data_IF_227739437664
#
_entry.id   IF_227739437664
#
_cell.length_a   1.000
_cell.length_b   1.000
_cell.length_c   1.000
_cell.angle_alpha   90.00
_cell.angle_beta   90.00
_cell.angle_gamma   90.00
#
_symmetry.space_group_name_H-M   'P 1'
#
loop_
_entity.id
_entity.type
_entity.pdbx_description
1 polymer ?
#
# COMPACT_ATOMS: atom_id res chain seq x y z
N UNK A 1 -5.80 12.90 18.53
CA UNK A 1 -6.14 12.06 17.49
C UNK A 1 -7.65 11.62 18.97
N UNK A 2 -8.70 10.93 18.15
CA UNK A 2 -9.62 10.62 18.68
C UNK A 2 -10.39 9.41 17.88
N UNK A 3 -10.51 8.31 18.29
CA UNK A 3 -10.86 6.78 18.09
C UNK A 3 -12.88 6.84 17.95
N UNK A 4 -12.82 6.53 17.21
CA UNK A 4 -14.57 6.48 16.92
C UNK A 4 -15.12 5.14 17.24
N UNK A 5 -15.92 5.15 18.13
CA UNK A 5 -16.67 3.53 19.18
C UNK A 5 -16.62 2.62 18.02
N UNK A 6 -15.88 1.22 18.42
CA UNK A 6 -16.12 0.13 17.71
C UNK A 6 -17.47 -0.16 16.87
N UNK A 7 -18.42 -0.10 17.64
CA UNK A 7 -19.79 -0.28 17.37
C UNK A 7 -20.15 0.57 16.35
N UNK A 8 -19.95 1.80 16.31
CA UNK A 8 -20.99 2.85 15.11
C UNK A 8 -19.68 2.59 13.87
N UNK A 9 -18.62 2.24 13.77
CA UNK A 9 -17.77 1.87 12.61
C UNK A 9 -18.62 0.46 12.36
N UNK A 10 -18.34 -0.61 13.29
CA UNK A 10 -19.08 -1.64 12.49
C UNK A 10 -20.34 -1.77 11.84
N UNK A 11 -21.47 -0.72 12.73
CA UNK A 11 -22.71 -0.64 12.07
C UNK A 11 -22.65 0.51 10.65
N UNK A 12 -21.70 1.02 10.58
CA UNK A 12 -21.91 2.24 9.10
C UNK A 12 -21.16 1.07 7.82
N UNK A 13 -20.48 0.09 8.82
CA UNK A 13 -19.62 -1.07 7.43
C UNK A 13 -20.98 -1.47 7.08
N UNK A 14 -21.73 -2.41 8.09
CA UNK A 14 -22.78 -3.13 7.63
C UNK A 14 -23.97 -2.55 6.82
N UNK A 15 -24.36 -1.19 7.01
CA UNK A 15 -24.69 -0.35 6.34
C UNK A 15 -24.07 -0.10 4.83
N UNK A 16 -23.14 0.01 4.71
CA UNK A 16 -22.24 -0.26 3.49
C UNK A 16 -22.63 -0.89 3.06
N UNK A 17 -22.54 -2.29 3.36
CA UNK A 17 -22.38 -3.69 2.32
C UNK A 17 -24.04 -4.07 1.63
N UNK A 18 -24.76 -3.12 3.03
CA UNK A 18 -26.59 -3.64 2.76
C UNK A 18 -26.60 -2.58 1.05
N UNK A 19 -25.56 -1.37 1.18
CA UNK A 19 -26.13 -0.69 0.02
C UNK A 19 -24.91 -1.55 -1.03
N UNK A 20 -24.26 -2.42 -0.96
CA UNK A 20 -23.56 -2.90 -2.47
C UNK A 20 -21.99 -3.05 -2.39
N UNK A 21 -21.46 -2.31 -1.26
CA UNK A 21 -20.31 -1.69 -1.36
C UNK A 21 -19.46 -3.15 -0.67
N UNK A 22 -17.89 -3.24 -1.23
CA UNK A 22 -17.79 -4.83 -1.50
C UNK A 22 -16.07 -4.24 -0.66
N UNK A 23 -15.78 -3.53 -1.33
CA UNK A 23 -14.21 -3.01 -0.83
C UNK A 23 -14.28 -1.71 0.11
N UNK A 24 -13.48 -2.02 1.36
CA UNK A 24 -13.54 -1.13 2.87
C UNK A 24 -11.37 -0.46 2.68
N UNK A 25 -11.22 0.73 2.45
CA UNK A 25 -10.24 1.42 2.78
C UNK A 25 -10.53 2.06 4.37
N UNK A 26 -9.69 1.43 5.31
CA UNK A 26 -9.58 1.57 6.25
C UNK A 26 -7.93 2.67 6.66
N UNK A 27 -8.77 3.94 6.73
CA UNK A 27 -7.59 5.32 6.99
C UNK A 27 -7.90 6.03 8.03
N UNK A 28 -6.70 6.54 8.76
CA UNK A 28 -6.38 7.39 9.95
C UNK A 28 -5.05 8.04 9.01
N UNK A 29 -5.16 9.19 9.99
CA UNK A 29 -3.72 10.05 10.17
C UNK A 29 -2.56 9.00 10.28
N UNK A 30 -2.73 8.33 11.56
CA UNK A 30 -2.16 7.30 12.14
C UNK A 30 -2.91 5.75 12.01
N UNK A 31 -2.98 5.16 11.83
CA UNK A 31 -3.84 3.96 11.58
C UNK A 31 -4.10 2.92 12.65
N UNK A 32 -2.34 2.62 12.77
CA UNK A 32 -1.91 1.86 14.07
C UNK A 32 -2.24 2.13 15.88
N UNK A 33 -2.49 3.82 15.98
CA UNK A 33 -2.99 4.43 16.98
C UNK A 33 -4.44 4.58 17.52
N UNK A 34 -5.29 3.62 16.64
CA UNK A 34 -6.57 3.17 17.28
C UNK A 34 -6.90 2.66 18.38
N UNK A 35 -8.01 3.01 19.02
CA UNK A 35 -7.99 2.90 20.70
C UNK A 35 -6.86 3.47 21.65
N UNK A 36 -6.00 3.63 21.35
CA UNK A 36 -4.72 4.31 22.26
C UNK A 36 -5.24 5.42 23.39
N UNK A 37 -6.26 6.46 22.60
CA UNK A 37 -6.94 7.68 23.48
C UNK A 37 -8.02 7.08 24.28
N UNK A 38 -8.60 6.00 24.05
CA UNK A 38 -9.50 5.43 24.73
C UNK A 38 -9.11 5.11 25.97
N UNK A 39 -8.16 4.07 26.20
CA UNK A 39 -7.76 3.15 27.52
C UNK A 39 -5.97 2.69 27.54
N UNK A 40 -5.29 3.35 26.24
CA UNK A 40 -3.30 3.28 26.55
C UNK A 40 -3.17 2.26 25.42
N UNK A 41 -4.23 1.30 25.00
CA UNK A 41 -4.14 0.48 23.76
C UNK A 41 -3.97 0.61 22.79
N UNK A 42 -3.39 -0.36 21.90
CA UNK A 42 -3.75 -0.30 20.37
C UNK A 42 -5.06 -1.19 19.71
N UNK A 43 -6.06 -1.00 18.84
CA UNK A 43 -7.21 -2.39 18.86
C UNK A 43 -7.76 -1.85 17.67
N UNK A 44 -6.34 -1.80 16.20
CA UNK A 44 -7.04 -1.97 15.39
C UNK A 44 -6.61 -3.49 14.67
N UNK A 45 -5.78 -3.90 15.27
CA UNK A 45 -6.36 -5.55 14.96
C UNK A 45 -7.74 -6.36 15.18
N UNK A 46 -8.71 -5.69 16.43
CA UNK A 46 -9.52 -6.31 17.02
C UNK A 46 -10.79 -5.37 15.99
N UNK A 47 -10.07 -4.25 15.76
CA UNK A 47 -11.36 -3.50 14.40
C UNK A 47 -11.37 -4.46 13.24
N UNK A 48 -10.54 -4.34 12.75
CA UNK A 48 -9.64 -4.83 11.50
C UNK A 48 -10.58 -6.42 11.45
N UNK A 49 -10.39 -6.76 12.14
CA UNK A 49 -10.76 -8.21 12.32
C UNK A 49 -12.35 -8.58 12.51
N UNK A 50 -13.35 -7.55 13.24
CA UNK A 50 -14.49 -7.47 13.24
C UNK A 50 -14.91 -7.24 12.04
N UNK A 51 -14.31 -6.09 11.21
CA UNK A 51 -14.89 -5.89 10.00
C UNK A 51 -14.60 -6.90 8.85
N UNK A 52 -13.58 -7.64 9.38
CA UNK A 52 -13.62 -8.83 8.28
C UNK A 52 -14.64 -9.73 8.39
N UNK A 53 -15.21 -10.01 9.93
CA UNK A 53 -15.98 -10.66 9.69
C UNK A 53 -17.14 -10.39 9.20
N UNK A 54 -17.76 -9.29 8.81
CA UNK A 54 -18.88 -8.87 8.16
C UNK A 54 -19.51 -9.70 6.98
N UNK A 55 -20.18 -10.56 6.86
CA UNK A 55 -20.68 -10.75 5.86
C UNK A 55 -21.08 -9.89 4.73
N UNK A 56 -20.42 -10.61 3.62
CA UNK A 56 -20.40 -9.14 2.22
C UNK A 56 -19.75 -8.63 2.36
N UNK A 57 -18.64 -8.19 3.09
CA UNK A 57 -16.74 -7.36 3.10
C UNK A 57 -15.95 -8.29 2.01
N UNK A 58 -15.80 -8.19 1.16
CA UNK A 58 -14.74 -8.62 -0.30
C UNK A 58 -13.18 -8.46 0.21
N UNK A 59 -13.13 -6.99 0.02
CA UNK A 59 -12.01 -6.40 0.83
C UNK A 59 -11.56 -5.22 1.73
N UNK A 60 -10.72 -5.83 2.47
CA UNK A 60 -10.35 -4.48 3.43
C UNK A 60 -8.91 -4.28 2.85
N UNK A 61 -8.56 -2.86 3.20
CA UNK A 61 -7.32 -2.26 2.92
C UNK A 61 -6.98 -0.87 4.08
N UNK A 62 -5.52 -1.62 4.30
CA UNK A 62 -5.09 -0.74 5.28
C UNK A 62 -4.34 0.55 5.11
N UNK A 63 -4.30 1.66 5.46
CA UNK A 63 -3.77 2.99 4.80
C UNK A 63 -3.09 3.42 6.35
N UNK A 64 -1.60 3.87 6.11
CA UNK A 64 -0.90 5.34 7.03
C UNK A 64 -0.57 4.45 7.97
N UNK A 65 0.02 3.12 7.88
CA UNK A 65 0.55 3.21 9.30
C UNK A 65 1.72 3.55 9.46
N UNK A 66 2.10 3.25 10.89
CA UNK A 66 3.74 3.98 11.23
C UNK A 66 4.75 2.78 11.89
N UNK A 67 5.62 2.47 11.45
CA UNK A 67 6.69 1.35 11.67
C UNK A 67 6.72 1.48 13.48
N UNK A 68 7.00 2.43 13.82
CA UNK A 68 7.25 2.40 15.66
C UNK A 68 5.98 2.04 16.44
N UNK A 69 6.29 1.38 17.11
CA UNK A 69 5.32 0.68 17.77
C UNK A 69 4.34 -0.24 17.40
N UNK A 70 4.51 -0.47 15.90
CA UNK A 70 3.35 -1.12 15.21
C UNK A 70 2.87 -2.41 16.04
N UNK A 71 1.16 -2.48 16.01
CA UNK A 71 0.77 -3.70 16.90
C UNK A 71 0.57 -4.93 16.16
N UNK A 72 2.06 -6.06 16.34
CA UNK A 72 2.20 -7.48 14.90
C UNK A 72 1.25 -7.90 15.11
N UNK A 73 0.28 -8.07 16.16
CA UNK A 73 -1.13 -8.81 15.85
C UNK A 73 -1.76 -8.32 14.97
N UNK A 74 -1.66 -7.53 14.12
CA UNK A 74 -2.11 -6.41 12.89
C UNK A 74 -2.03 -7.74 11.94
N UNK A 75 -0.02 -8.02 11.71
CA UNK A 75 0.03 -8.97 10.72
C UNK A 75 -1.15 -10.47 10.87
N UNK A 76 -1.09 -10.81 12.09
CA UNK A 76 -2.00 -12.33 12.59
C UNK A 76 -3.01 -11.93 11.22
N UNK A 77 -3.73 -11.43 12.06
CA UNK A 77 -4.99 -11.15 11.74
C UNK A 77 -5.23 -10.73 10.08
N UNK A 78 -4.08 -10.24 9.50
CA UNK A 78 -3.77 -9.66 8.09
C UNK A 78 -3.69 -11.26 7.17
N UNK A 79 -2.94 -12.30 8.14
CA UNK A 79 -2.46 -13.52 7.59
C UNK A 79 -3.56 -14.52 7.68
N UNK A 80 -4.83 -14.91 8.65
CA UNK A 80 -5.53 -15.44 8.47
C UNK A 80 -6.95 -15.13 7.82
N UNK A 81 -7.30 -13.66 8.08
CA UNK A 81 -8.23 -12.88 7.04
C UNK A 81 -8.02 -12.90 5.46
N UNK A 82 -8.76 -13.98 4.81
CA UNK A 82 -8.46 -13.72 3.53
C UNK A 82 -9.10 -12.55 2.46
N UNK A 83 -10.10 -11.90 2.96
CA UNK A 83 -10.59 -10.56 2.91
C UNK A 83 -9.82 -9.24 3.36
N UNK A 84 -9.02 -9.89 4.10
CA UNK A 84 -7.64 -8.34 3.90
C UNK A 84 -6.94 -8.48 3.12
N UNK A 85 -6.61 -7.35 2.51
CA UNK A 85 -5.62 -7.26 0.94
C UNK A 85 -4.40 -7.24 1.69
N UNK A 86 -3.42 -7.97 1.31
CA UNK A 86 -2.15 -7.96 1.60
C UNK A 86 -1.61 -7.14 1.06
N UNK A 87 -1.60 -6.12 1.66
CA UNK A 87 -1.53 -4.93 0.88
C UNK A 87 -1.36 -3.89 2.66
N UNK A 88 -0.40 -3.32 2.80
CA UNK A 88 0.05 -2.21 3.66
C UNK A 88 0.89 -1.18 3.45
N UNK A 89 0.19 0.33 3.76
CA UNK A 89 1.01 1.66 3.04
C UNK A 89 1.89 1.81 4.51
N UNK A 90 3.28 2.06 4.57
CA UNK A 90 3.83 2.69 5.31
C UNK A 90 4.58 3.84 5.18
N UNK A 91 4.44 4.90 5.51
CA UNK A 91 5.54 5.76 5.41
C UNK A 91 6.56 5.95 6.18
N UNK A 92 7.64 5.23 5.35
CA UNK A 92 8.99 5.70 6.23
C UNK A 92 9.80 7.05 6.03
N UNK A 93 9.65 7.82 5.29
CA UNK A 93 10.29 8.63 4.92
C UNK A 93 11.68 8.67 4.56
N UNK A 94 12.48 8.01 5.08
CA UNK A 94 13.95 7.76 5.19
C UNK A 94 14.51 6.49 5.67
N UNK A 95 16.01 5.94 5.70
CA UNK A 95 16.42 4.96 5.83
C UNK A 95 17.45 5.62 7.31
N UNK A 96 18.83 6.92 6.94
CA UNK A 96 19.52 7.10 7.79
C UNK A 96 19.24 7.92 9.11
N UNK A 97 19.54 6.88 10.11
CA UNK A 97 19.60 7.59 11.30
C UNK A 97 19.98 8.90 12.03
N UNK A 98 20.67 9.61 10.58
CA UNK A 98 20.58 11.15 10.88
C UNK A 98 19.56 11.60 10.59
N UNK A 99 18.72 11.59 9.51
CA UNK A 99 17.39 12.11 8.85
C UNK A 99 16.29 11.53 9.74
N UNK A 100 16.22 10.19 10.38
CA UNK A 100 15.32 9.95 10.63
C UNK A 100 14.65 10.30 11.80
N UNK A 101 16.16 10.96 12.96
CA UNK A 101 16.44 11.65 14.09
C UNK A 101 15.99 12.88 13.30
N UNK A 102 16.22 13.93 12.98
CA UNK A 102 16.01 15.11 12.35
C UNK A 102 14.38 15.37 12.07
N UNK A 103 14.24 14.30 11.18
CA UNK A 103 12.76 14.44 10.69
C UNK A 103 11.86 13.76 12.26
N UNK A 104 12.14 13.58 13.46
CA UNK A 104 11.58 13.24 14.18
C UNK A 104 10.65 11.60 14.62
N UNK A 105 11.19 10.79 13.67
CA UNK A 105 10.61 9.42 13.15
C UNK A 105 10.69 8.84 14.32
N UNK A 106 11.19 8.51 15.14
CA UNK A 106 11.50 7.66 16.65
C UNK A 106 11.49 6.30 16.86
N UNK A 107 12.08 6.08 15.07
CA UNK A 107 12.56 4.64 14.59
C UNK A 107 13.94 4.51 13.92
N UNK A 108 14.94 3.35 14.38
CA UNK A 108 16.42 3.59 14.15
C UNK A 108 16.19 3.25 12.14
N UNK A 109 17.24 2.91 11.64
CA UNK A 109 17.44 1.96 10.23
C UNK A 109 17.32 0.75 10.55
N UNK A 110 18.00 0.10 12.02
CA UNK A 110 18.73 -1.52 12.32
C UNK A 110 16.57 -1.61 12.70
N UNK A 111 15.74 -0.85 13.04
CA UNK A 111 14.35 -1.74 13.40
C UNK A 111 13.53 -1.32 12.24
N UNK A 112 13.77 -0.29 11.00
CA UNK A 112 12.89 -0.02 10.63
C UNK A 112 13.67 -1.33 9.06
N UNK A 113 14.36 -2.03 9.19
CA UNK A 113 14.91 -3.18 8.51
C UNK A 113 14.09 -4.54 9.42
N UNK A 114 14.50 -4.57 9.94
CA UNK A 114 13.81 -5.60 10.89
C UNK A 114 12.52 -5.47 11.06
N UNK A 115 11.85 -4.44 11.03
CA UNK A 115 10.65 -4.48 10.81
C UNK A 115 9.81 -5.36 9.47
N UNK A 116 10.24 -4.49 8.50
CA UNK A 116 9.58 -5.20 7.04
C UNK A 116 10.11 -6.52 7.11
N UNK A 117 11.37 -7.30 7.47
CA UNK A 117 11.42 -8.31 7.03
C UNK A 117 10.55 -8.99 8.12
N UNK A 118 10.08 -9.00 9.59
CA UNK A 118 9.08 -9.49 10.12
C UNK A 118 7.61 -9.11 9.18
N UNK A 119 7.33 -8.15 8.41
CA UNK A 119 6.06 -7.97 8.01
C UNK A 119 6.16 -8.68 6.71
N UNK A 120 7.44 -9.24 6.15
CA UNK A 120 6.87 -10.16 4.71
C UNK A 120 7.23 -11.22 5.23
N UNK A 121 7.27 -11.79 6.76
CA UNK A 121 7.66 -13.17 7.12
C UNK A 121 5.96 -13.72 7.59
N UNK A 122 5.56 -13.10 8.11
CA UNK A 122 4.30 -12.75 8.67
C UNK A 122 3.54 -13.12 7.77
N UNK A 123 3.05 -12.12 6.81
CA UNK A 123 2.41 -11.94 5.65
C UNK A 123 3.04 -12.09 4.16
N UNK A 124 3.35 -13.56 3.82
CA UNK A 124 3.87 -13.76 2.61
C UNK A 124 3.18 -13.15 1.35
N UNK A 125 3.84 -12.37 0.88
CA UNK A 125 3.42 -12.09 -1.01
C UNK A 125 2.85 -10.74 -0.14
N UNK A 126 2.62 -10.06 0.73
CA UNK A 126 2.16 -8.50 0.85
C UNK A 126 2.97 -7.39 0.13
N UNK A 127 1.94 -6.73 -0.37
CA UNK A 127 2.44 -5.39 -1.04
C UNK A 127 3.00 -3.99 -0.67
N UNK A 128 3.93 -3.93 -0.32
CA UNK A 128 4.18 -3.05 0.85
C UNK A 128 4.42 -1.52 0.13
N UNK A 129 3.55 -0.57 0.17
CA UNK A 129 3.78 0.83 0.00
C UNK A 129 4.39 1.57 0.86
N UNK A 130 5.41 2.13 -0.13
CA UNK A 130 5.94 3.26 1.24
C UNK A 130 5.89 4.91 0.80
N UNK A 131 6.27 6.07 1.16
CA UNK A 131 6.53 7.14 0.61
C UNK A 131 8.23 7.62 1.32
N UNK A 132 8.82 8.08 0.74
CA UNK A 132 10.17 8.80 1.09
C UNK A 132 10.39 10.02 0.40
N UNK A 133 11.38 10.90 0.87
CA UNK A 133 11.24 12.36 1.25
C UNK A 133 12.88 12.26 0.85
N UNK A 134 13.07 13.33 -0.40
CA UNK A 134 14.76 13.68 -0.20
C UNK A 134 14.69 15.49 -0.03
N UNK A 135 16.03 15.40 -0.12
CA UNK A 135 16.52 16.65 0.25
C UNK A 135 16.04 17.87 1.49
N UNK A 136 15.68 16.89 2.73
CA UNK A 136 15.25 17.46 3.65
C UNK A 136 16.17 18.37 4.19
N UNK A 137 16.03 19.47 5.34
CA UNK A 137 17.34 20.20 5.62
C UNK A 137 18.56 18.96 6.53
N UNK A 138 19.65 19.45 6.02
CA UNK A 138 20.94 18.87 6.19
C UNK A 138 21.09 17.56 6.09
N UNK A 139 20.07 17.12 5.03
CA UNK A 139 20.40 15.83 4.38
C UNK A 139 21.56 15.70 3.35
N UNK A 140 22.89 14.85 3.89
CA UNK A 140 24.21 14.36 3.00
C UNK A 140 23.98 13.57 2.25
N UNK A 141 24.72 13.58 1.42
CA UNK A 141 25.20 12.93 -0.29
C UNK A 141 25.48 11.35 -0.03
N UNK A 142 25.80 11.40 1.88
CA UNK A 142 25.87 9.74 2.40
C UNK A 142 24.57 9.11 2.42
N UNK A 143 23.64 10.31 3.71
CA UNK A 143 22.35 9.90 3.90
C UNK A 143 21.55 9.21 2.56
N UNK A 144 21.47 10.36 1.56
CA UNK A 144 20.83 9.63 0.11
C UNK A 144 21.47 8.81 -0.52
N UNK A 145 22.84 8.13 -0.19
CA UNK A 145 23.38 7.37 -0.78
C UNK A 145 22.50 5.78 0.03
N UNK A 146 22.67 5.80 0.96
CA UNK A 146 21.89 5.03 2.01
C UNK A 146 20.45 4.60 1.71
N UNK A 147 19.74 6.00 1.02
CA UNK A 147 18.49 5.73 0.97
C UNK A 147 18.61 4.95 -0.60
N UNK A 148 18.94 5.42 -1.38
CA UNK A 148 19.19 4.65 -2.43
C UNK A 148 19.36 2.74 -2.64
N UNK A 149 20.62 2.61 -1.48
CA UNK A 149 20.36 1.31 -0.85
C UNK A 149 19.49 0.13 -0.44
N UNK A 150 18.60 1.17 0.59
CA UNK A 150 18.11 0.67 1.00
C UNK A 150 16.35 0.32 0.21
N UNK A 151 16.56 1.38 -0.95
CA UNK A 151 15.38 1.26 -2.07
C UNK A 151 15.57 -0.08 -2.61
N UNK A 152 16.92 -0.46 -3.10
CA UNK A 152 17.20 -1.51 -4.10
C UNK A 152 17.53 -2.58 -2.99
N UNK A 153 17.56 -3.03 -1.84
CA UNK A 153 17.30 -3.88 -0.73
C UNK A 153 16.08 -4.18 -0.77
N UNK A 154 15.47 -3.20 -0.41
CA UNK A 154 14.05 -3.21 0.22
C UNK A 154 13.33 -3.90 -0.95
N UNK A 155 13.41 -2.78 -2.18
CA UNK A 155 12.35 -3.47 -3.58
C UNK A 155 10.80 -3.47 -2.89
N UNK A 156 10.65 -2.22 -2.91
CA UNK A 156 9.20 -2.40 -2.27
C UNK A 156 8.38 -1.88 -3.69
N UNK A 157 7.06 -2.98 -3.24
CA UNK A 157 6.42 -2.80 -4.81
C UNK A 157 5.62 -1.79 -4.73
N UNK A 158 5.11 -0.70 -4.46
CA UNK A 158 4.96 0.56 -4.55
C UNK A 158 5.82 1.51 -3.64
N UNK A 159 6.39 2.39 -4.07
CA UNK A 159 6.67 3.61 -3.87
C UNK A 159 6.93 4.83 -4.42
N UNK A 160 6.30 5.99 -3.78
CA UNK A 160 6.08 7.62 -4.21
C UNK A 160 7.37 8.32 -3.26
N UNK A 161 8.05 8.87 -4.07
CA UNK A 161 9.02 10.04 -3.30
C UNK A 161 8.80 11.63 -3.46
N UNK A 162 8.82 12.20 -2.77
CA UNK A 162 8.70 13.80 -2.99
C UNK A 162 10.06 14.44 -2.62
N UNK A 163 10.24 15.36 -2.87
CA UNK A 163 11.33 16.30 -2.58
C UNK A 163 10.70 17.28 -1.58
N UNK A 164 11.24 17.66 -0.75
CA UNK A 164 11.04 18.49 0.64
C UNK A 164 11.10 19.96 0.12
N UNK A 165 9.55 20.92 0.20
CA UNK A 165 9.38 21.81 0.25
C UNK A 165 9.37 23.02 1.49
N UNK A 166 10.04 23.79 0.92
CA UNK A 166 10.98 24.96 1.99
C UNK A 166 9.65 25.29 2.62
N UNK A 167 9.67 25.49 4.22
CA UNK A 167 8.99 26.37 5.43
C UNK A 167 10.63 27.58 5.46
N UNK A 168 9.95 28.63 4.90
CA UNK A 168 10.60 29.73 5.48
C UNK A 168 11.65 29.93 6.47
N UNK A 169 13.05 30.33 6.57
CA UNK A 169 14.20 29.99 7.51
C UNK A 169 15.04 28.73 7.47
N UNK A 170 14.31 27.51 7.04
CA UNK A 170 15.49 26.14 7.12
C UNK A 170 16.83 26.83 6.33
N UNK A 171 17.88 26.31 6.77
CA UNK A 171 18.85 25.53 6.23
C UNK A 171 18.76 24.65 4.90
N UNK A 172 18.59 24.69 3.25
CA UNK A 172 17.88 23.68 2.69
C UNK A 172 18.96 23.38 1.62
N UNK A 173 18.73 21.96 1.30
CA UNK A 173 19.40 21.32 0.33
C UNK A 173 18.75 22.20 -0.83
N UNK A 174 20.29 22.41 -1.82
CA UNK A 174 19.67 23.42 -3.06
C UNK A 174 18.74 22.81 -3.99
N UNK A 175 17.72 23.33 -4.52
CA UNK A 175 16.48 22.62 -5.41
C UNK A 175 16.83 21.77 -6.40
N UNK A 176 18.19 22.10 -7.01
CA UNK A 176 18.40 21.02 -8.00
C UNK A 176 19.19 19.50 -7.69
N UNK A 177 19.79 19.68 -6.33
CA UNK A 177 20.22 18.59 -5.86
C UNK A 177 18.82 17.80 -5.23
N UNK A 178 17.61 18.56 -4.92
CA UNK A 178 16.61 17.82 -4.74
C UNK A 178 15.86 17.28 -5.57
N UNK A 179 15.72 17.96 -6.76
CA UNK A 179 15.48 17.69 -8.23
C UNK A 179 16.09 16.50 -8.89
N UNK A 180 17.51 16.66 -8.51
CA UNK A 180 18.68 15.54 -9.01
C UNK A 180 18.16 14.17 -8.15
N UNK A 181 18.40 14.21 -7.00
CA UNK A 181 18.21 13.18 -6.22
C UNK A 181 16.71 12.62 -5.94
N UNK A 182 15.47 13.62 -6.51
CA UNK A 182 13.95 12.52 -6.28
C UNK A 182 14.18 11.98 -7.52
N UNK A 183 14.74 12.37 -8.93
CA UNK A 183 14.72 11.83 -10.54
C UNK A 183 15.70 10.76 -10.18
N UNK A 184 16.70 10.04 -9.36
CA UNK A 184 17.08 8.93 -9.56
C UNK A 184 17.07 8.23 -8.86
N UNK A 185 15.57 8.53 -7.85
CA UNK A 185 15.10 7.69 -6.73
C UNK A 185 14.30 6.84 -7.12
N UNK A 186 12.98 7.65 -8.02
CA UNK A 186 12.23 7.72 -8.70
C UNK A 186 12.77 6.62 -10.30
N UNK A 187 13.78 6.96 -10.75
CA UNK A 187 14.00 5.89 -11.86
C UNK A 187 14.07 4.80 -11.39
N UNK A 188 15.33 4.90 -9.89
CA UNK A 188 15.31 3.17 -9.47
C UNK A 188 14.02 2.48 -9.44
N UNK A 189 13.11 3.31 -8.47
CA UNK A 189 12.10 2.52 -8.21
C UNK A 189 11.62 2.04 -9.85
N UNK A 190 11.34 2.65 -10.41
CA UNK A 190 10.55 2.84 -11.96
C UNK A 190 11.23 0.86 -12.69
N UNK A 191 12.20 0.83 -12.32
CA UNK A 191 13.39 0.06 -12.67
C UNK A 191 12.64 -1.30 -12.04
N UNK A 192 12.24 -1.16 -10.37
CA UNK A 192 12.14 -2.26 -9.56
C UNK A 192 10.77 -2.43 -9.74
N UNK A 193 9.90 -1.43 -10.23
CA UNK A 193 8.17 -1.92 -10.41
C UNK A 193 8.25 -2.80 -11.70
N UNK A 194 8.90 -2.22 -12.85
CA UNK A 194 8.99 -3.01 -13.86
C UNK A 194 9.17 -4.87 -13.76
N UNK A 195 10.15 -4.69 -13.06
CA UNK A 195 11.00 -5.92 -13.09
C UNK A 195 9.32 -6.76 -12.08
N UNK A 196 9.15 -6.17 -11.12
CA UNK A 196 8.63 -6.81 -9.99
C UNK A 196 6.62 -7.22 -10.77
N UNK A 197 6.61 -6.43 -11.33
CA UNK A 197 5.28 -6.69 -12.87
C UNK A 197 5.24 -7.45 -13.13
N UNK A 198 6.51 -7.90 -14.49
CA UNK A 198 7.15 -8.82 -14.90
C UNK A 198 7.40 -10.14 -15.06
N UNK A 199 7.13 -10.26 -12.92
CA UNK A 199 6.76 -11.45 -12.26
C UNK A 199 5.39 -11.97 -12.61
N UNK A 200 4.23 -11.13 -12.45
CA UNK A 200 3.12 -11.29 -12.37
C UNK A 200 2.59 -11.86 -13.55
N UNK A 201 3.21 -11.96 -15.13
CA UNK A 201 3.18 -12.12 -16.23
C UNK A 201 2.62 -14.41 -15.93
N UNK A 202 1.40 -14.53 -16.36
CA UNK A 202 1.02 -15.92 -16.43
C UNK A 202 0.63 -15.86 -15.26
N UNK A 203 0.64 -15.29 -14.43
CA UNK A 203 0.07 -15.56 -12.85
C UNK A 203 -1.34 -15.56 -12.55
N UNK A 204 -2.81 -16.43 -12.13
CA UNK A 204 -4.00 -15.86 -12.45
C UNK A 204 -4.69 -15.10 -10.57
N UNK A 205 -5.07 -13.79 -11.34
CA UNK A 205 -5.36 -12.68 -10.08
C UNK A 205 -6.92 -12.16 -10.07
N UNK A 206 -7.35 -12.29 -9.17
CA UNK A 206 -8.75 -11.89 -8.31
C UNK A 206 -8.83 -10.49 -9.30
N UNK A 207 -9.67 -9.66 -10.17
CA UNK A 207 -9.91 -8.11 -10.36
C UNK A 207 -11.24 -7.78 -10.11
N UNK A 208 -11.19 -6.49 -9.31
CA UNK A 208 -12.75 -5.96 -9.13
C UNK A 208 -12.74 -4.95 -10.24
N UNK A 209 -13.31 -5.11 -10.52
CA UNK A 209 -14.02 -3.51 -12.20
C UNK A 209 -14.49 -2.35 -11.48
N UNK A 210 -13.48 -1.42 -12.00
CA UNK A 210 -13.61 -0.07 -11.19
C UNK A 210 -14.53 0.60 -12.42
N UNK A 211 -13.88 0.49 -13.38
CA UNK A 211 -14.68 1.34 -14.50
C UNK A 211 -14.67 0.74 -16.08
N UNK A 212 -15.13 1.28 -17.04
CA UNK A 212 -14.98 0.95 -18.36
C UNK A 212 -14.38 2.22 -18.83
N UNK A 213 -13.15 2.24 -19.86
CA UNK A 213 -12.49 3.41 -20.44
C UNK A 213 -12.31 2.78 -21.97
N UNK A 214 -12.68 3.29 -23.03
CA UNK A 214 -12.51 3.16 -24.22
C UNK A 214 -13.09 1.43 -24.71
N UNK A 215 -11.50 1.03 -24.81
CA UNK A 215 -11.81 -0.53 -25.21
C UNK A 215 -11.32 -1.55 -23.97
N UNK A 216 -11.51 -0.64 -23.52
CA UNK A 216 -10.85 -1.57 -22.21
C UNK A 216 -11.54 -1.66 -20.52
N UNK A 217 -12.01 -2.53 -20.26
CA UNK A 217 -12.71 -2.90 -18.58
C UNK A 217 -11.17 -2.57 -17.61
N UNK A 218 -11.33 -1.27 -16.83
CA UNK A 218 -9.97 -1.16 -15.70
C UNK A 218 -10.56 -1.66 -14.41
N UNK A 219 -9.42 -2.25 -13.76
CA UNK A 219 -9.79 -2.55 -12.71
C UNK A 219 -8.45 -3.18 -11.73
N UNK A 220 -8.45 -3.12 -10.60
CA UNK A 220 -7.65 -3.26 -9.73
C UNK A 220 -7.35 -4.53 -8.92
N UNK A 221 -5.98 -5.04 -8.78
CA UNK A 221 -5.45 -6.77 -7.71
C UNK A 221 -5.79 -6.20 -5.86
N UNK A 222 -5.44 -7.26 -5.23
CA UNK A 222 -6.05 -6.57 -3.76
C UNK A 222 -4.49 -6.08 -3.69
N UNK A 223 -3.63 -5.83 -4.45
CA UNK A 223 -2.12 -5.82 -4.14
C UNK A 223 -2.40 -3.89 -4.82
N UNK A 224 -3.17 -3.27 -5.12
CA UNK A 224 -3.47 -2.29 -5.74
C UNK A 224 -4.39 -1.59 -4.90
N UNK A 225 -4.09 -0.14 -4.24
CA UNK A 225 -4.95 0.83 -4.24
C UNK A 225 -5.68 1.71 -5.06
N UNK A 226 -6.81 1.83 -4.89
CA UNK A 226 -7.70 3.19 -6.09
C UNK A 226 -7.03 3.94 -6.41
N UNK A 227 -6.60 4.75 -7.38
CA UNK A 227 -6.23 6.13 -7.72
C UNK A 227 -4.60 6.18 -8.31
N UNK A 228 -4.26 5.50 -7.30
CA UNK A 228 -2.49 5.60 -6.55
C UNK A 228 -1.64 4.86 -7.23
N UNK A 229 -1.80 3.45 -7.22
CA UNK A 229 -1.67 2.28 -7.99
C UNK A 229 -1.90 1.88 -9.31
N UNK A 230 -1.15 0.65 -9.60
CA UNK A 230 -1.14 0.33 -10.80
C UNK A 230 -2.71 -0.75 -11.08
N UNK A 231 -3.10 -0.66 -12.48
CA UNK A 231 -4.58 -1.14 -12.55
C UNK A 231 -4.35 -2.27 -13.53
N UNK A 232 -5.18 -2.63 -13.98
CA UNK A 232 -5.60 -3.82 -15.10
C UNK A 232 -6.55 -3.44 -15.36
N UNK A 233 -6.21 -3.72 -16.85
CA UNK A 233 -6.81 -3.41 -18.09
C UNK A 233 -7.12 -4.72 -19.34
N UNK A 234 -8.17 -4.68 -19.12
CA UNK A 234 -9.08 -6.15 -20.39
C UNK A 234 -9.23 -5.62 -20.95
N UNK A 235 -9.16 -6.43 -22.03
CA UNK A 235 -9.80 -5.81 -23.37
C UNK A 235 -11.75 -6.06 -23.64
N UNK A 236 -12.14 -4.90 -23.55
CA UNK A 236 -14.05 -5.17 -23.55
C UNK A 236 -14.21 -5.61 -24.91
N UNK A 237 -13.56 -6.19 -25.93
CA UNK A 237 -14.62 -6.77 -27.12
C UNK A 237 -14.80 -8.35 -26.71
N UNK A 238 -13.67 -8.84 -26.15
CA UNK A 238 -13.77 -10.20 -25.06
C UNK A 238 -15.36 -10.70 -24.63
N UNK A 239 -15.45 -9.90 -23.57
CA UNK A 239 -16.41 -9.84 -23.24
C UNK A 239 -17.01 -8.94 -22.15
N UNK A 240 -18.58 -8.83 -21.71
CA UNK A 240 -19.41 -8.11 -20.94
C UNK A 240 -18.95 -8.13 -19.58
N UNK A 241 -17.98 -7.13 -18.97
CA UNK A 241 -18.05 -7.24 -17.48
C UNK A 241 -18.24 -5.76 -17.31
N UNK A 242 -19.09 -6.04 -15.78
CA UNK A 242 -19.43 -5.73 -14.54
C UNK A 242 -18.96 -4.96 -13.99
N UNK A 243 -18.59 -3.14 -13.77
CA UNK A 243 -18.48 -2.57 -12.64
C UNK A 243 -18.41 -3.26 -11.02
N UNK A 244 -17.82 -3.26 -10.28
CA UNK A 244 -18.19 -3.25 -9.02
C UNK A 244 -18.08 -4.99 -9.14
N UNK A 245 -18.00 -5.68 -9.91
CA UNK A 245 -17.64 -7.67 -9.52
C UNK A 245 -16.21 -7.87 -10.17
N UNK A 246 -16.03 -8.67 -8.94
CA UNK A 246 -14.52 -9.43 -9.16
C UNK A 246 -14.84 -10.91 -9.99
N UNK A 247 -13.77 -10.82 -10.97
CA UNK A 247 -13.09 -12.07 -11.84
C UNK A 247 -11.89 -12.34 -11.71
N UNK A 248 -12.02 -13.39 -12.03
CA UNK A 248 -10.13 -14.26 -12.24
C UNK A 248 -9.67 -13.44 -13.68
N UNK A 249 -8.68 -13.13 -13.60
CA UNK A 249 -7.74 -12.90 -14.46
C UNK A 249 -6.33 -13.25 -15.22
N UNK A 250 -6.14 -14.23 -15.87
CA UNK A 250 -4.76 -14.24 -16.01
C UNK A 250 -4.11 -13.04 -16.74
N UNK A 251 -3.31 -12.46 -16.15
CA UNK A 251 -2.12 -11.41 -16.34
C UNK A 251 -1.38 -12.49 -17.73
N UNK A 252 -1.22 -11.45 -18.81
CA UNK A 252 -0.69 -12.01 -20.02
C UNK A 252 0.24 -11.29 -20.34
N UNK A 253 0.45 -10.23 -19.99
CA UNK A 253 2.02 -8.72 -19.90
C UNK A 253 1.40 -7.59 -19.13
N UNK A 254 2.83 -7.05 -18.83
CA UNK A 254 2.81 -5.96 -18.03
C UNK A 254 4.04 -4.75 -18.78
N UNK A 255 3.07 -3.59 -18.45
CA UNK A 255 3.49 -2.36 -18.90
C UNK A 255 4.46 -1.71 -17.45
N UNK A 256 4.96 -0.66 -17.88
CA UNK A 256 5.69 0.39 -16.55
C UNK A 256 4.93 0.19 -15.61
N UNK A 257 3.99 0.34 -15.02
CA UNK A 257 3.07 0.13 -14.29
C UNK A 257 2.34 -0.50 -14.00
N UNK A 258 1.16 -0.60 -15.36
CA UNK A 258 0.07 -1.55 -15.27
C UNK A 258 0.19 -3.13 -15.82
N UNK A 259 -0.70 -3.48 -15.76
CA UNK A 259 -0.84 -5.62 -15.78
C UNK A 259 -2.17 -5.15 -17.35
N UNK A 260 -1.61 -6.06 -17.94
CA UNK A 260 -2.67 -6.59 -19.21
C UNK A 260 -3.42 -7.89 -18.53
N UNK A 261 -4.31 -8.24 -19.03
CA UNK A 261 -4.91 -9.57 -18.98
C UNK A 261 -6.30 -9.78 -19.35
N UNK A 262 -6.95 -11.17 -19.40
CA UNK A 262 -7.70 -11.79 -20.25
C UNK A 262 -8.79 -12.34 -18.88
N UNK A 263 -9.97 -12.42 -18.93
CA UNK A 263 -11.11 -13.14 -18.02
C UNK A 263 -10.82 -14.68 -17.91
N UNK A 264 -10.66 -15.48 -17.27
CA UNK A 264 -10.69 -16.89 -17.41
C UNK A 264 -12.45 -17.05 -16.95
N UNK A 265 -12.31 -17.89 -17.90
CA UNK A 265 -13.95 -18.34 -17.52
C UNK A 265 -14.04 -19.42 -16.52
N UNK A 266 -14.85 -18.92 -15.07
CA UNK A 266 -15.46 -20.12 -14.53
C UNK A 266 -15.87 -21.04 -15.36
N UNK A 267 -15.37 -22.53 -15.91
CA UNK A 267 -16.02 -23.59 -16.00
C UNK A 267 -17.10 -23.51 -14.24
N UNK A 268 -18.63 -23.19 -14.62
CA UNK A 268 -19.31 -23.88 -13.98
C UNK A 268 -19.68 -25.05 -13.71
N UNK A 269 -19.17 -26.23 -12.73
CA UNK A 269 -19.37 -27.19 -12.69
C UNK A 269 -20.57 -27.08 -12.38
N UNK A 270 -21.10 -28.39 -13.25
CA UNK A 270 -22.50 -28.59 -13.47
C UNK A 270 -22.94 -29.09 -12.20
#
# INVERSE_FOLDING_TARGET
>A
HVSRPKAEILKEVEEMVTAGVKEFQVIAQELTYYGVDIDGKRHIADLVSAIADIPGVKWIRLHYAYPNQFPMELLDVMSEKSNICKYLDIALQHISDHMLTAMNRHITKDETYKFIERVREAVPGITLRTTLMVGFPGETEEDFRELMDFTRQMRFERMGAFAYSEEEGTDDVPAEIKEKRLAELMSLQQTISTELEETRVGSVMKVIIDRKEGDYYVGRTEYSSPEVDPEVLIRAYEKTLRVGKFYDVMITDSEEFDLYGTTILQTTGA
#
